data_IF_705569073763
#
_entry.id   IF_705569073763
#
_cell.length_a   1.000
_cell.length_b   1.000
_cell.length_c   1.000
_cell.angle_alpha   90.00
_cell.angle_beta   90.00
_cell.angle_gamma   90.00
#
_symmetry.space_group_name_H-M   'P 1'
#
loop_
_entity.id
_entity.type
_entity.pdbx_description
1 polymer ?
#
# COMPACT_ATOMS: atom_id res chain seq x y z
N UNK A 1 -11.61 -22.54 -1.78
CA UNK A 1 -11.24 -21.66 -2.68
C UNK A 1 -9.91 -22.14 -2.94
N UNK A 2 -9.80 -22.26 -4.62
CA UNK A 2 -8.79 -22.50 -4.85
C UNK A 2 -7.44 -20.95 -4.70
N UNK A 3 -6.29 -21.34 -4.52
CA UNK A 3 -5.68 -20.60 -3.66
C UNK A 3 -5.06 -20.26 -5.59
N UNK A 4 -5.29 -18.80 -5.86
CA UNK A 4 -4.46 -18.55 -6.75
C UNK A 4 -2.97 -18.71 -6.91
N UNK A 5 -2.15 -19.25 -7.47
CA UNK A 5 -1.02 -19.31 -8.11
C UNK A 5 -0.03 -18.32 -8.13
N UNK A 6 0.19 -17.01 -7.82
CA UNK A 6 1.16 -15.93 -7.68
C UNK A 6 2.56 -16.60 -8.77
N UNK A 7 3.18 -17.36 -8.77
CA UNK A 7 4.01 -18.14 -9.75
C UNK A 7 4.01 -18.81 -10.77
N UNK A 8 2.62 -18.88 -11.12
CA UNK A 8 2.04 -19.54 -12.86
C UNK A 8 1.48 -18.63 -13.36
N UNK A 9 2.00 -16.90 -13.25
CA UNK A 9 1.24 -15.85 -13.69
C UNK A 9 1.83 -15.10 -15.15
N UNK A 10 1.76 -15.06 -16.24
CA UNK A 10 2.03 -14.65 -17.39
C UNK A 10 2.86 -13.44 -17.14
N UNK A 11 4.70 -13.23 -17.09
CA UNK A 11 5.16 -12.02 -17.02
C UNK A 11 5.24 -11.14 -15.95
N UNK A 12 6.29 -11.48 -14.74
CA UNK A 12 5.80 -9.91 -13.80
C UNK A 12 6.66 -8.59 -14.91
N UNK A 13 5.42 -8.41 -14.42
CA UNK A 13 5.62 -6.45 -15.04
C UNK A 13 6.16 -5.55 -13.77
N UNK A 14 7.27 -4.75 -13.69
CA UNK A 14 7.94 -3.77 -13.30
C UNK A 14 7.27 -2.72 -13.40
N UNK A 15 6.72 -1.79 -12.11
CA UNK A 15 5.56 -0.85 -12.45
C UNK A 15 6.33 0.46 -12.02
N UNK A 16 6.37 1.44 -12.47
CA UNK A 16 7.17 2.39 -12.35
C UNK A 16 6.30 3.49 -11.75
N UNK A 17 4.73 3.69 -12.20
CA UNK A 17 4.27 4.77 -11.82
C UNK A 17 2.85 4.10 -12.02
N UNK A 18 2.06 4.49 -10.51
CA UNK A 18 0.78 4.51 -10.32
C UNK A 18 0.22 5.46 -10.60
N UNK A 19 -0.77 6.45 -11.09
CA UNK A 19 -1.72 7.26 -11.13
C UNK A 19 -3.33 6.35 -10.00
N UNK A 20 -4.12 7.28 -9.55
CA UNK A 20 -5.07 6.72 -8.75
C UNK A 20 -6.12 7.90 -8.86
N UNK A 21 -7.65 7.82 -9.20
CA UNK A 21 -8.49 8.69 -8.89
C UNK A 21 -9.62 8.25 -8.67
N UNK A 22 -10.66 8.61 -7.92
CA UNK A 22 -12.25 8.37 -7.58
C UNK A 22 -12.86 9.13 -7.95
N UNK A 23 -13.92 8.45 -9.12
CA UNK A 23 -14.41 9.70 -9.83
C UNK A 23 -15.94 8.64 -10.12
N UNK A 24 -17.05 9.53 -9.87
CA UNK A 24 -18.63 8.58 -9.82
C UNK A 24 -18.77 7.18 -8.89
N UNK A 25 -18.30 7.15 -8.08
CA UNK A 25 -17.98 6.02 -7.10
C UNK A 25 -16.68 4.71 -7.35
N UNK A 26 -16.00 5.19 -8.57
CA UNK A 26 -15.40 3.85 -9.20
C UNK A 26 -14.00 4.52 -8.75
N UNK A 27 -13.03 3.73 -8.49
CA UNK A 27 -11.20 3.96 -8.68
C UNK A 27 -10.73 3.65 -9.96
N UNK A 28 -10.10 4.73 -10.61
CA UNK A 28 -9.62 4.57 -11.80
C UNK A 28 -8.15 4.92 -11.65
N UNK A 29 -7.69 3.15 -11.99
CA UNK A 29 -6.21 3.45 -11.90
C UNK A 29 -4.97 3.03 -13.09
N UNK A 30 -4.29 3.85 -13.25
CA UNK A 30 -3.63 3.60 -14.25
C UNK A 30 -1.96 3.15 -14.23
N UNK A 31 -1.43 2.32 -14.24
CA UNK A 31 -0.19 1.62 -13.94
C UNK A 31 0.64 1.73 -15.24
N UNK A 32 1.72 2.42 -15.07
CA UNK A 32 2.71 2.91 -16.14
C UNK A 32 4.16 1.65 -15.76
N UNK A 33 4.51 0.91 -17.17
CA UNK A 33 5.31 0.10 -17.15
C UNK A 33 6.10 0.38 -18.11
N UNK A 34 7.64 1.06 -18.04
CA UNK A 34 8.37 1.27 -19.48
C UNK A 34 7.40 2.33 -19.89
N UNK A 35 7.18 2.39 -21.39
CA UNK A 35 6.58 2.69 -22.63
C UNK A 35 4.76 2.49 -22.43
N UNK A 36 4.57 1.12 -21.62
CA UNK A 36 3.23 0.92 -21.47
C UNK A 36 2.47 1.49 -20.49
N UNK A 37 1.30 1.70 -21.09
CA UNK A 37 0.53 2.27 -19.86
C UNK A 37 -0.95 1.29 -19.57
N UNK A 38 -1.51 0.94 -18.72
CA UNK A 38 -2.83 0.11 -18.74
C UNK A 38 -3.63 0.53 -17.40
N UNK A 39 -4.58 0.90 -18.29
CA UNK A 39 -5.68 1.46 -17.26
C UNK A 39 -6.95 0.63 -16.35
N UNK A 40 -7.05 0.41 -15.30
CA UNK A 40 -8.17 -0.80 -14.60
C UNK A 40 -9.14 0.21 -13.64
N UNK A 41 -10.42 -0.10 -13.68
CA UNK A 41 -11.53 0.19 -12.97
C UNK A 41 -12.23 -0.67 -12.01
N UNK A 42 -12.34 -0.18 -10.79
CA UNK A 42 -12.59 -0.74 -9.86
C UNK A 42 -14.25 0.06 -9.32
N UNK A 43 -14.89 -0.96 -9.05
CA UNK A 43 -16.23 -0.19 -8.16
C UNK A 43 -15.56 0.17 -6.30
N UNK A 44 -15.80 1.04 -5.83
CA UNK A 44 -15.47 1.32 -4.67
C UNK A 44 -15.46 0.11 -3.74
N UNK A 45 -16.58 -0.49 -3.52
CA UNK A 45 -16.68 -1.37 -2.00
C UNK A 45 -15.31 -2.62 -2.57
N UNK A 46 -15.26 -3.48 -4.00
CA UNK A 46 -13.86 -4.01 -4.26
C UNK A 46 -12.56 -3.10 -3.81
N UNK A 47 -12.13 -2.29 -4.39
CA UNK A 47 -11.56 -1.46 -3.87
C UNK A 47 -11.11 -0.99 -2.86
N UNK A 48 -11.91 -0.83 -1.86
CA UNK A 48 -11.53 -0.98 -0.74
C UNK A 48 -10.96 -2.11 0.61
N UNK A 49 -11.59 -3.65 -0.56
CA UNK A 49 -11.69 -4.65 0.23
C UNK A 49 -9.71 -4.82 -0.65
N UNK A 50 -9.47 -4.44 -1.90
CA UNK A 50 -8.40 -4.89 -2.02
C UNK A 50 -7.31 -4.06 -1.06
N UNK A 51 -7.85 -2.53 -0.99
CA UNK A 51 -6.17 -1.64 -0.29
C UNK A 51 -6.29 -2.45 1.18
N UNK A 52 -7.71 -2.88 1.99
CA UNK A 52 -7.24 -3.47 2.90
C UNK A 52 -6.63 -4.82 3.27
N UNK A 53 -6.61 -5.52 2.21
CA UNK A 53 -6.01 -6.70 1.78
C UNK A 53 -4.10 -6.68 1.42
N UNK A 54 -4.55 -5.63 1.29
CA UNK A 54 -2.62 -5.02 0.71
C UNK A 54 -2.12 -4.46 1.77
N UNK A 55 -2.78 -3.64 2.67
CA UNK A 55 -2.29 -3.12 4.19
C UNK A 55 -1.72 -4.31 5.01
N UNK A 56 -2.65 -5.14 5.36
CA UNK A 56 -2.62 -6.41 6.01
C UNK A 56 -1.44 -7.15 5.80
N UNK A 57 -1.59 -7.67 4.53
CA UNK A 57 -0.21 -8.47 4.13
C UNK A 57 1.28 -7.39 4.06
N UNK A 58 1.52 -5.98 4.12
CA UNK A 58 2.81 -4.64 4.17
C UNK A 58 2.41 -5.38 5.86
N UNK A 59 1.55 -5.04 6.70
CA UNK A 59 2.30 -5.09 7.68
C UNK A 59 2.51 -6.09 8.57
N UNK A 60 2.27 -7.31 8.00
CA UNK A 60 2.46 -8.73 8.31
C UNK A 60 4.15 -8.85 7.52
N UNK A 61 4.44 -8.42 6.68
CA UNK A 61 5.97 -8.18 6.46
C UNK A 61 6.63 -7.77 7.14
N UNK A 62 6.62 -6.28 6.99
CA UNK A 62 7.45 -5.02 7.87
C UNK A 62 7.37 -6.10 9.44
N UNK A 63 6.66 -6.34 10.32
CA UNK A 63 6.34 -7.11 11.71
C UNK A 63 7.48 -8.38 11.23
N UNK A 64 6.96 -9.34 9.67
CA UNK A 64 7.83 -10.68 10.50
C UNK A 64 9.81 -9.88 9.82
N UNK A 65 10.07 -8.76 9.09
CA UNK A 65 11.29 -8.32 8.56
C UNK A 65 11.67 -7.58 9.61
N UNK A 66 10.96 -6.94 10.60
CA UNK A 66 11.59 -5.68 11.40
C UNK A 66 11.93 -4.78 10.35
N UNK A 67 11.04 -4.03 9.75
CA UNK A 67 10.94 -3.20 8.62
C UNK A 67 9.89 -2.11 8.66
N UNK A 68 10.39 -0.86 8.39
CA UNK A 68 9.22 0.14 8.27
C UNK A 68 9.11 0.90 6.86
N UNK A 69 8.14 0.51 5.97
CA UNK A 69 7.74 1.20 4.88
C UNK A 69 7.46 2.45 5.00
N UNK A 70 7.69 3.77 4.20
CA UNK A 70 7.46 4.94 4.38
C UNK A 70 5.76 4.65 3.44
N UNK A 71 4.57 5.39 4.30
CA UNK A 71 3.24 4.96 3.53
C UNK A 71 2.92 6.31 3.10
N UNK A 72 4.11 7.78 3.92
CA UNK A 72 3.07 9.11 3.74
C UNK A 72 3.18 9.12 2.18
N UNK A 73 1.85 10.01 1.99
CA UNK A 73 1.40 10.64 1.16
C UNK A 73 2.14 11.55 0.42
N UNK A 74 2.84 12.06 -0.77
CA UNK A 74 3.28 13.22 -0.82
C UNK A 74 2.92 14.61 0.07
N UNK A 75 2.02 14.60 0.03
CA UNK A 75 0.99 15.60 0.83
C UNK A 75 1.36 15.86 2.51
N UNK A 76 1.64 14.56 3.27
CA UNK A 76 1.52 14.74 4.42
C UNK A 76 2.99 15.15 4.92
N UNK A 77 2.39 15.99 5.88
CA UNK A 77 3.79 16.36 6.80
C UNK A 77 4.86 15.03 6.98
N UNK A 78 6.18 15.73 7.19
CA UNK A 78 7.00 14.79 7.85
C UNK A 78 6.29 14.85 9.40
N UNK A 79 6.79 14.29 10.09
CA UNK A 79 6.76 13.90 11.34
C UNK A 79 7.90 14.92 11.96
N UNK A 80 7.50 16.00 12.89
CA UNK A 80 8.86 16.46 13.47
C UNK A 80 9.40 15.46 14.40
N UNK A 81 10.79 15.46 14.61
CA UNK A 81 11.55 14.30 14.94
C UNK A 81 11.65 14.33 16.47
N UNK A 82 10.60 14.99 17.38
CA UNK A 82 10.25 14.90 18.86
C UNK A 82 9.35 14.14 18.83
N UNK A 83 8.28 13.24 18.28
CA UNK A 83 7.53 12.59 18.63
C UNK A 83 7.68 10.72 18.23
N UNK A 84 8.89 10.43 18.41
CA UNK A 84 9.78 8.71 18.32
C UNK A 84 9.46 8.80 19.98
N UNK A 85 8.24 8.70 20.56
CA UNK A 85 8.03 8.69 21.97
C UNK A 85 8.24 6.46 21.41
N UNK A 86 9.50 6.59 22.12
CA UNK A 86 10.03 5.17 22.45
C UNK A 86 8.44 4.48 23.37
N UNK A 87 8.96 3.13 23.21
CA UNK A 87 7.41 2.58 24.48
C UNK A 87 7.84 2.34 25.59
N UNK A 88 9.43 3.04 25.93
CA UNK A 88 9.89 2.25 27.25
C UNK A 88 10.18 3.32 28.08
N UNK A 89 9.57 4.55 28.15
CA UNK A 89 9.46 5.89 28.59
C UNK A 89 8.09 6.05 29.80
N UNK A 90 7.25 5.26 29.34
CA UNK A 90 5.69 5.67 30.55
C UNK A 90 6.55 4.91 31.99
N UNK A 91 6.89 3.83 31.83
CA UNK A 91 7.19 2.92 33.00
C UNK A 91 8.16 3.92 33.93
N UNK A 92 8.58 4.80 33.96
CA UNK A 92 8.71 6.06 35.33
C UNK A 92 8.26 7.55 35.48
N UNK A 93 7.40 7.48 35.40
CA UNK A 93 6.19 8.29 35.77
C UNK A 93 4.75 7.55 36.67
N UNK A 94 4.70 6.92 37.71
CA UNK A 94 3.67 6.18 38.10
C UNK A 94 3.89 5.91 39.32
#
# INVERSE_FOLDING_TARGET
MPQYNFDAVPEKKYVDTVHLRIIHGLLNLVVQSGATTTAYVLQLPLAKKVAKATLQQVEEIETKNNVKFDDRLPHEPMPTPFTFENPKDEEKKG
#
